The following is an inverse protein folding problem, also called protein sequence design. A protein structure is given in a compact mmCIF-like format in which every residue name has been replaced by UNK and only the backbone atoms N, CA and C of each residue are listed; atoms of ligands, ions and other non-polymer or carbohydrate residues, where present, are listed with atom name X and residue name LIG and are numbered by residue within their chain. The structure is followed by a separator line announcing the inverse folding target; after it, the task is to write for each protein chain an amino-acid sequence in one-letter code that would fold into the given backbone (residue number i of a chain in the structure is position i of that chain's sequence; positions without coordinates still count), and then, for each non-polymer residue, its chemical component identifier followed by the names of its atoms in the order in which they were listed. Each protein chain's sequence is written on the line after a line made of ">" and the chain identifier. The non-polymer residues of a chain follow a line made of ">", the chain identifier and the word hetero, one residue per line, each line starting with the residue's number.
data_IF_623011542666
#
_entry.id   IF_623011542666
#
_cell.length_a   1.000
_cell.length_b   1.000
_cell.length_c   1.000
_cell.angle_alpha   90.00
_cell.angle_beta   90.00
_cell.angle_gamma   90.00
#
_symmetry.space_group_name_H-M   'P 1'
#
loop_
_entity.id
_entity.type
_entity.pdbx_description
1 polymer ?
#
# COMPACT_ATOMS: atom_id res chain seq x y z
N UNK A 1 17.53 9.90 -13.31
CA UNK A 1 15.86 10.15 -13.79
C UNK A 1 15.71 10.41 -15.16
N UNK A 2 16.27 11.48 -15.93
CA UNK A 2 15.65 12.24 -17.36
C UNK A 2 16.41 10.76 -18.23
N UNK A 3 17.10 9.62 -18.66
CA UNK A 3 17.31 9.03 -19.28
C UNK A 3 16.60 7.70 -19.50
N UNK A 4 15.20 7.93 -18.14
CA UNK A 4 13.75 6.31 -18.30
C UNK A 4 13.48 7.03 -18.75
N UNK A 5 12.65 8.51 -18.94
CA UNK A 5 11.76 9.32 -19.14
C UNK A 5 11.07 8.42 -20.09
N UNK A 6 9.98 8.69 -20.64
CA UNK A 6 9.23 8.47 -21.82
C UNK A 6 7.95 9.41 -21.48
N UNK A 7 7.06 9.74 -22.71
CA UNK A 7 5.84 10.62 -22.40
C UNK A 7 4.60 9.60 -23.07
N UNK A 8 3.52 9.72 -22.67
CA UNK A 8 2.11 9.68 -23.47
C UNK A 8 1.38 10.89 -23.55
N UNK A 9 0.72 11.05 -24.33
CA UNK A 9 -0.51 12.16 -24.58
C UNK A 9 -2.06 11.57 -24.48
N UNK A 10 -2.57 11.95 -23.05
CA UNK A 10 -4.02 11.56 -22.97
C UNK A 10 -5.01 12.36 -23.19
N UNK A 11 -5.65 12.93 -23.81
CA UNK A 11 -7.05 14.45 -23.71
C UNK A 11 -5.92 14.95 -23.98
N UNK A 12 -5.05 15.48 -24.75
CA UNK A 12 -4.27 16.30 -25.54
C UNK A 12 -3.43 16.54 -23.70
N UNK A 13 -3.11 16.41 -23.24
CA UNK A 13 -2.40 16.62 -21.81
C UNK A 13 -0.88 15.39 -22.14
N UNK A 14 0.39 16.19 -21.89
CA UNK A 14 1.27 15.37 -21.85
C UNK A 14 1.57 15.10 -20.52
N UNK A 15 1.94 13.51 -20.25
CA UNK A 15 2.52 12.88 -18.72
C UNK A 15 3.84 12.03 -18.93
N UNK A 16 4.83 12.84 -18.46
CA UNK A 16 5.84 11.29 -18.06
C UNK A 16 5.38 10.64 -17.21
N UNK A 17 6.19 9.35 -17.83
CA UNK A 17 6.52 7.95 -16.73
C UNK A 17 8.16 6.94 -17.09
N UNK A 18 8.03 6.31 -16.15
CA UNK A 18 9.69 5.42 -16.48
C UNK A 18 9.09 4.48 -17.23
N UNK A 19 10.03 4.40 -18.30
CA UNK A 19 9.21 3.43 -19.59
C UNK A 19 10.62 2.21 -19.20
N UNK A 20 10.18 1.23 -18.40
CA UNK A 20 10.96 0.07 -18.13
C UNK A 20 11.94 -0.89 -19.82
N UNK A 21 11.27 -0.42 -20.57
CA UNK A 21 11.99 -1.07 -21.58
C UNK A 21 13.01 -0.53 -22.08
N UNK A 22 13.77 0.74 -21.66
CA UNK A 22 15.07 1.90 -21.53
C UNK A 22 16.35 1.08 -20.61
N UNK A 23 15.37 0.37 -19.47
CA UNK A 23 16.31 -0.31 -18.60
C UNK A 23 16.04 -1.87 -18.73
N UNK A 24 15.47 -2.69 -19.64
CA UNK A 24 15.72 -4.05 -19.82
C UNK A 24 15.20 -4.20 -21.40
N UNK A 25 15.71 -5.54 -21.68
CA UNK A 25 15.48 -5.96 -22.88
C UNK A 25 13.69 -6.72 -23.13
N UNK A 26 13.15 -6.45 -24.10
CA UNK A 26 11.63 -7.20 -24.04
C UNK A 26 11.24 -8.55 -23.73
N UNK A 27 12.24 -9.54 -23.74
CA UNK A 27 12.39 -10.75 -23.30
C UNK A 27 12.84 -10.49 -22.28
N UNK A 28 13.76 -9.62 -21.59
CA UNK A 28 13.80 -9.85 -19.83
C UNK A 28 12.70 -8.97 -19.30
N UNK A 29 11.67 -7.94 -19.27
CA UNK A 29 10.62 -7.57 -19.18
C UNK A 29 9.41 -8.46 -19.02
N UNK A 30 9.30 -8.97 -20.37
CA UNK A 30 9.02 -10.47 -20.49
C UNK A 30 8.47 -11.58 -19.28
N UNK A 31 9.55 -11.39 -18.77
CA UNK A 31 10.31 -12.75 -17.59
C UNK A 31 9.92 -12.39 -16.30
N UNK A 32 9.71 -10.99 -16.14
CA UNK A 32 9.94 -10.46 -15.07
C UNK A 32 8.06 -10.58 -14.20
N UNK A 33 8.33 -10.83 -12.75
CA UNK A 33 6.66 -10.94 -12.28
C UNK A 33 6.45 -8.83 -12.24
N UNK A 34 4.94 -8.67 -12.28
CA UNK A 34 4.92 -7.15 -12.67
C UNK A 34 4.94 -7.18 -11.41
N UNK A 35 4.87 -7.22 -9.87
CA UNK A 35 5.74 -6.74 -8.33
C UNK A 35 6.95 -6.23 -8.78
N UNK A 36 7.80 -7.15 -9.37
CA UNK A 36 9.26 -6.42 -9.49
C UNK A 36 9.28 -5.56 -10.53
N UNK A 37 8.42 -4.97 -11.23
CA UNK A 37 8.69 -4.09 -12.30
C UNK A 37 8.38 -3.01 -11.74
N UNK A 38 7.02 -3.23 -11.17
CA UNK A 38 6.33 -1.90 -9.95
C UNK A 38 7.84 -1.68 -8.91
N UNK A 39 7.87 -2.55 -8.69
CA UNK A 39 9.54 -2.02 -7.70
C UNK A 39 10.62 -1.67 -8.34
N UNK A 40 11.35 -2.10 -9.61
CA UNK A 40 11.93 -1.55 -10.67
C UNK A 40 11.86 0.09 -10.97
N UNK A 41 10.73 0.37 -11.66
CA UNK A 41 9.77 1.91 -11.36
C UNK A 41 10.36 2.86 -10.28
N UNK A 42 9.49 2.61 -9.32
CA UNK A 42 9.49 2.76 -8.04
C UNK A 42 11.44 3.73 -7.88
N UNK A 43 12.35 2.40 -7.75
CA UNK A 43 13.57 2.25 -7.43
C UNK A 43 14.33 3.56 -8.72
N UNK A 44 14.00 3.57 -9.67
CA UNK A 44 14.46 4.04 -10.88
C UNK A 44 13.92 6.02 -10.58
N UNK A 45 12.78 5.57 -10.30
CA UNK A 45 12.01 6.95 -10.14
C UNK A 45 12.92 7.42 -8.59
N UNK A 46 12.87 7.29 -7.41
CA UNK A 46 12.96 7.32 -6.30
C UNK A 46 14.38 7.21 -5.31
N UNK A 47 14.95 6.30 -6.15
CA UNK A 47 16.41 5.88 -5.67
C UNK A 47 17.49 5.52 -6.87
N UNK A 48 17.65 6.02 -7.72
CA UNK A 48 18.15 5.71 -8.85
C UNK A 48 19.84 5.54 -8.94
N UNK A 49 20.46 5.70 -7.67
CA UNK A 49 21.74 5.29 -7.07
C UNK A 49 21.75 3.55 -7.07
N UNK A 50 20.50 2.75 -6.86
CA UNK A 50 20.49 1.68 -5.88
C UNK A 50 20.13 1.01 -7.57
N UNK A 51 19.84 1.39 -8.68
CA UNK A 51 18.82 0.56 -9.74
C UNK A 51 19.81 -0.30 -10.31
N UNK A 52 20.89 -0.10 -10.50
CA UNK A 52 22.35 -0.94 -10.83
C UNK A 52 22.33 -2.33 -10.18
N UNK A 53 22.00 -2.22 -9.01
CA UNK A 53 22.30 -3.53 -8.15
C UNK A 53 21.00 -4.65 -8.10
N UNK A 54 19.75 -3.05 -7.98
CA UNK A 54 18.73 -4.06 -7.82
C UNK A 54 17.80 -4.57 -9.68
N UNK A 55 18.82 -3.86 -10.33
CA UNK A 55 18.47 -4.40 -11.98
C UNK A 55 19.02 -5.50 -12.06
N UNK A 56 20.72 -5.96 -11.47
CA UNK A 56 21.00 -7.12 -11.94
C UNK A 56 20.57 -8.26 -11.17
N UNK A 57 20.36 -7.91 -9.49
CA UNK A 57 19.63 -8.93 -9.18
C UNK A 57 18.22 -9.57 -10.03
N UNK A 58 17.47 -8.28 -9.91
CA UNK A 58 16.18 -8.71 -11.03
C UNK A 58 15.97 -9.85 -12.17
N UNK A 59 17.76 -9.26 -12.62
CA UNK A 59 18.18 -9.84 -13.79
C UNK A 59 18.55 -11.40 -14.34
N UNK A 60 18.69 -11.96 -12.67
CA UNK A 60 19.24 -12.93 -12.01
C UNK A 60 20.71 -12.99 -12.42
N UNK A 61 21.88 -11.43 -12.08
CA UNK A 61 22.89 -11.50 -12.62
C UNK A 61 23.46 -11.13 -11.59
N UNK A 62 22.78 -10.68 -10.13
CA UNK A 62 23.51 -10.19 -9.21
C UNK A 62 23.52 -10.89 -7.87
N UNK A 63 24.17 -10.63 -7.00
CA UNK A 63 23.93 -11.16 -5.33
C UNK A 63 22.79 -10.04 -4.72
N UNK A 64 22.40 -11.27 -4.13
CA UNK A 64 20.93 -10.77 -2.78
C UNK A 64 21.73 -9.08 -2.67
N UNK A 65 20.46 -8.31 -2.75
CA UNK A 65 20.75 -6.61 -2.62
C UNK A 65 19.28 -6.18 -1.48
N UNK A 66 19.52 -5.14 -1.24
CA UNK A 66 18.26 -4.28 -0.40
C UNK A 66 17.87 -3.43 -1.28
N UNK A 67 16.65 -3.27 -1.56
CA UNK A 67 15.68 -2.80 -2.09
C UNK A 67 15.30 -1.41 -1.63
N UNK A 68 15.78 -0.11 -1.24
CA UNK A 68 14.67 0.70 -0.57
C UNK A 68 13.94 1.36 -1.49
N UNK A 69 12.96 1.10 -0.84
CA UNK A 69 11.45 1.56 -1.36
C UNK A 69 10.58 2.48 -0.80
N UNK A 70 10.34 3.36 -2.05
CA UNK A 70 9.72 4.52 -1.46
C UNK A 70 8.27 4.84 -1.88
N UNK A 71 7.29 4.26 -0.59
CA UNK A 71 5.72 4.95 -1.00
C UNK A 71 5.19 5.76 -1.46
N UNK A 72 4.10 5.65 -1.89
CA UNK A 72 3.56 6.89 -2.77
C UNK A 72 2.54 7.59 -1.06
N UNK A 73 2.19 6.94 -0.34
CA UNK A 73 1.25 7.44 0.92
C UNK A 73 1.62 6.55 1.84
N UNK A 74 0.69 6.55 2.90
CA UNK A 74 1.24 5.68 4.48
C UNK A 74 -0.49 5.96 4.86
N UNK A 75 -0.29 4.73 5.34
CA UNK A 75 -1.76 4.57 5.94
C UNK A 75 -2.00 4.17 7.91
N UNK A 76 -2.17 4.95 8.10
CA UNK A 76 -2.58 4.28 9.88
C UNK A 76 -4.10 3.73 10.36
N UNK A 77 -3.75 2.84 11.10
CA UNK A 77 -5.00 2.60 12.23
C UNK A 77 -4.44 2.86 13.36
N UNK A 78 -5.84 3.56 14.10
CA UNK A 78 -5.83 4.34 15.33
C UNK A 78 -4.93 3.84 16.55
N UNK A 79 -4.43 3.19 16.56
CA UNK A 79 -3.54 2.45 17.46
C UNK A 79 -1.95 2.58 17.67
N UNK A 80 -1.51 2.92 16.37
CA UNK A 80 -0.49 2.71 15.83
C UNK A 80 0.39 4.35 15.26
N UNK A 81 -0.89 5.03 14.90
CA UNK A 81 -0.86 6.03 14.28
C UNK A 81 -0.68 7.12 15.69
N UNK A 82 -0.98 7.11 16.82
CA UNK A 82 -0.79 7.84 18.03
C UNK A 82 0.70 8.44 18.39
N UNK A 83 1.54 7.15 18.79
CA UNK A 83 2.84 7.16 18.75
C UNK A 83 3.69 7.92 17.75
N UNK A 84 3.21 8.01 16.48
CA UNK A 84 4.10 8.87 15.67
C UNK A 84 3.47 10.07 15.46
N UNK A 85 2.32 10.45 16.01
CA UNK A 85 2.10 11.75 16.02
C UNK A 85 2.55 12.30 17.08
N UNK A 86 2.60 11.92 18.59
CA UNK A 86 3.18 11.83 19.57
C UNK A 86 4.68 12.70 19.32
N UNK A 87 5.74 11.81 18.34
CA UNK A 87 6.57 12.06 17.81
C UNK A 87 6.81 13.27 17.23
N UNK A 88 5.59 13.40 16.06
CA UNK A 88 5.76 14.78 15.26
C UNK A 88 5.72 15.83 16.43
N UNK A 89 4.38 16.00 16.90
CA UNK A 89 4.62 16.84 18.13
C UNK A 89 5.98 16.97 19.26
N UNK A 90 6.28 16.33 19.72
CA UNK A 90 7.66 16.23 20.19
C UNK A 90 9.03 17.14 19.37
N UNK A 91 8.98 16.35 18.03
CA UNK A 91 9.52 16.96 16.55
C UNK A 91 9.76 18.77 16.37
N UNK A 92 8.25 18.86 16.61
CA UNK A 92 7.72 20.73 16.47
C UNK A 92 8.24 21.04 17.65
N UNK A 93 8.13 20.83 19.20
CA UNK A 93 8.50 21.58 19.83
C UNK A 93 10.34 21.50 20.42
N UNK A 94 10.86 20.48 19.54
CA UNK A 94 12.28 20.67 19.77
C UNK A 94 12.77 21.56 18.36
N UNK A 95 11.68 21.83 17.42
CA UNK A 95 12.41 22.94 16.72
C UNK A 95 12.26 24.36 17.18
N UNK A 96 10.85 24.42 17.64
CA UNK A 96 10.80 25.41 18.33
C UNK A 96 11.61 25.95 19.33
N UNK A 97 12.27 25.02 20.23
CA UNK A 97 13.07 25.56 21.36
C UNK A 97 14.44 25.83 20.22
N UNK A 98 14.89 25.65 19.59
CA UNK A 98 15.90 25.67 18.78
C UNK A 98 15.74 26.78 17.99
N UNK A 99 14.51 27.72 18.03
CA UNK A 99 14.85 29.22 17.34
C UNK A 99 14.18 28.56 15.72
N UNK A 100 13.46 27.49 15.46
CA UNK A 100 13.37 26.92 14.14
C UNK A 100 11.89 27.28 14.11
N UNK A 101 11.09 27.09 12.63
CA UNK A 101 9.89 27.14 12.49
C UNK A 101 8.85 25.53 12.56
N UNK A 102 8.37 25.01 13.60
CA UNK A 102 7.96 23.87 13.93
C UNK A 102 7.03 23.79 12.75
N UNK A 103 6.39 24.32 12.02
CA UNK A 103 5.46 24.45 10.60
C UNK A 103 6.26 23.43 9.62
N UNK A 104 7.18 23.37 9.72
CA UNK A 104 8.16 23.00 8.26
C UNK A 104 8.43 21.19 9.36
N UNK A 105 7.49 20.58 10.07
CA UNK A 105 7.64 19.46 10.45
C UNK A 105 6.27 18.78 9.91
N UNK A 106 6.25 18.28 8.98
CA UNK A 106 4.98 17.48 8.38
C UNK A 106 5.41 16.05 7.99
N UNK A 107 4.42 15.38 7.52
CA UNK A 107 4.68 14.55 6.73
C UNK A 107 4.92 14.63 4.75
N UNK A 108 6.22 13.82 4.52
CA UNK A 108 6.75 14.40 3.71
C UNK A 108 5.96 13.40 2.45
N UNK A 109 5.30 12.35 2.87
CA UNK A 109 4.19 11.69 1.64
C UNK A 109 2.49 11.38 2.19
N UNK A 110 1.91 11.99 1.52
CA UNK A 110 0.31 12.09 2.44
C UNK A 110 0.05 10.63 3.46
N UNK A 111 -0.20 10.97 4.55
CA UNK A 111 -0.70 9.95 5.38
C UNK A 111 -2.27 10.03 5.80
N UNK A 112 -2.27 8.90 5.78
CA UNK A 112 -4.22 9.18 6.50
C UNK A 112 -4.17 7.87 7.80
N UNK A 113 -5.32 8.29 8.41
CA UNK A 113 -5.57 7.71 9.88
C UNK A 113 -6.92 7.60 9.74
N UNK A 114 -7.09 6.10 9.70
CA UNK A 114 -8.47 5.39 10.08
C UNK A 114 -8.47 4.88 11.33
N UNK A 115 -9.90 5.15 11.69
CA UNK A 115 -9.98 5.05 13.21
C UNK A 115 -10.84 3.81 13.35
N UNK A 116 -10.82 2.52 13.03
CA UNK A 116 -11.46 1.76 13.33
C UNK A 116 -10.82 0.27 14.47
N UNK A 117 -9.86 0.55 15.04
CA UNK A 117 -9.30 -0.87 15.48
C UNK A 117 -10.20 -0.51 17.37
N UNK A 118 -9.92 0.57 17.69
CA UNK A 118 -10.84 0.82 18.86
C UNK A 118 -11.61 1.01 19.37
N UNK A 119 -12.96 0.70 18.30
CA UNK A 119 -14.00 1.10 18.47
C UNK A 119 -14.61 -0.23 18.96
N UNK A 120 -15.20 -0.34 20.44
CA UNK A 120 -15.71 -1.48 21.06
C UNK A 120 -17.26 -1.45 20.76
N UNK A 121 -18.00 -2.60 20.47
CA UNK A 121 -19.43 -2.96 20.20
C UNK A 121 -19.68 -3.40 22.08
N UNK A 122 -20.85 -2.37 22.26
CA UNK A 122 -21.19 -2.70 24.09
C UNK A 122 -22.66 -3.03 23.64
N UNK A 123 -23.31 -2.29 22.09
CA UNK A 123 -24.55 -2.03 22.12
C UNK A 123 -24.77 -3.17 20.77
N UNK A 124 -25.86 -3.46 20.85
CA UNK A 124 -26.08 -4.54 19.78
C UNK A 124 -27.35 -4.74 19.34
N UNK A 125 -27.78 -5.38 17.96
CA UNK A 125 -29.58 -5.89 17.74
C UNK A 125 -30.53 -5.06 18.48
N UNK A 126 -30.18 -3.91 18.57
CA UNK A 126 -31.46 -2.76 18.63
C UNK A 126 -31.10 -1.33 17.99
N UNK A 127 -32.28 -0.66 18.07
CA UNK A 127 -32.24 0.20 17.23
C UNK A 127 -30.97 1.64 18.54
N UNK A 128 -30.51 2.22 17.90
CA UNK A 128 -29.50 3.13 17.83
C UNK A 128 -28.22 2.69 18.64
N UNK A 129 -28.05 1.36 18.42
CA UNK A 129 -27.17 0.55 19.19
C UNK A 129 -25.56 1.11 18.26
N UNK A 130 -25.50 1.84 17.08
CA UNK A 130 -24.47 2.41 16.39
C UNK A 130 -23.86 3.53 16.97
N UNK A 131 -25.13 4.65 17.40
CA UNK A 131 -24.49 5.80 17.89
C UNK A 131 -24.86 5.65 19.39
N UNK A 132 -25.03 4.54 20.37
CA UNK A 132 -24.85 4.52 21.54
C UNK A 132 -23.30 4.25 21.68
N UNK A 133 -22.75 3.29 20.44
CA UNK A 133 -21.12 2.77 20.55
C UNK A 133 -20.62 3.95 20.36
N UNK A 134 -20.73 4.95 19.14
CA UNK A 134 -20.02 6.24 19.22
C UNK A 134 -20.25 6.62 20.28
N UNK A 135 -20.95 7.19 20.94
CA UNK A 135 -21.10 8.05 21.99
C UNK A 135 -20.12 7.54 23.14
N UNK A 136 -20.11 6.20 23.46
CA UNK A 136 -19.50 5.55 24.10
C UNK A 136 -17.80 6.07 23.93
N UNK A 137 -17.38 5.65 22.86
CA UNK A 137 -16.17 5.33 22.25
C UNK A 137 -15.35 6.82 22.18
N UNK A 138 -16.30 7.85 21.88
CA UNK A 138 -15.83 9.24 22.19
C UNK A 138 -15.82 9.82 22.94
N UNK A 139 -16.67 9.32 24.29
CA UNK A 139 -16.59 9.74 26.16
C UNK A 139 -15.10 9.21 26.41
N UNK A 140 -15.29 7.87 26.14
CA UNK A 140 -13.86 6.93 26.43
C UNK A 140 -12.61 7.68 25.93
N UNK A 141 -12.53 7.82 24.58
CA UNK A 141 -11.21 8.12 24.29
C UNK A 141 -10.93 9.73 23.74
N UNK A 142 -11.79 10.26 24.76
CA UNK A 142 -11.92 11.80 24.83
C UNK A 142 -10.21 12.89 24.10
N UNK A 143 -9.45 12.44 25.22
CA UNK A 143 -8.13 12.66 25.07
C UNK A 143 -7.65 12.50 23.66
N UNK A 144 -7.48 11.20 23.36
CA UNK A 144 -7.12 10.73 21.90
C UNK A 144 -7.79 11.29 20.89
N UNK A 145 -9.13 11.84 20.80
CA UNK A 145 -10.11 12.25 19.75
C UNK A 145 -9.22 14.07 19.78
N UNK A 146 -9.08 14.76 20.61
CA UNK A 146 -8.88 15.97 20.54
C UNK A 146 -6.92 16.24 20.42
N UNK A 147 -6.29 14.90 20.65
CA UNK A 147 -5.42 14.81 20.11
C UNK A 147 -4.97 14.65 18.41
N UNK A 148 -6.22 13.50 17.56
CA UNK A 148 -5.94 13.38 16.66
C UNK A 148 -6.49 14.87 15.82
N UNK A 149 -7.58 15.71 16.15
CA UNK A 149 -7.93 16.86 15.76
C UNK A 149 -6.91 17.95 15.77
N UNK A 150 -6.29 17.60 16.54
CA UNK A 150 -5.19 18.71 16.55
C UNK A 150 -4.14 18.45 15.55
N UNK A 151 -3.80 17.30 15.19
CA UNK A 151 -2.86 16.73 14.03
C UNK A 151 -3.76 16.89 12.73
N UNK A 152 -4.62 16.50 12.75
CA UNK A 152 -5.38 17.23 11.55
C UNK A 152 -5.92 18.66 11.04
N UNK A 153 -5.15 19.42 11.43
CA UNK A 153 -5.50 20.99 11.60
C UNK A 153 -3.85 21.69 11.72
N UNK A 154 -3.11 20.59 12.12
CA UNK A 154 -1.77 21.36 12.37
C UNK A 154 -0.80 21.07 11.40
N UNK A 155 -1.21 19.52 10.71
CA UNK A 155 -0.33 18.66 9.65
C UNK A 155 -0.50 19.07 8.37
N UNK A 156 0.04 19.35 7.40
CA UNK A 156 -0.26 19.50 6.29
C UNK A 156 -0.34 17.63 5.81
N UNK A 157 -0.46 17.15 4.55
CA UNK A 157 -0.38 15.83 4.17
C UNK A 157 -1.29 14.66 5.18
N UNK A 158 -1.75 15.36 6.34
CA UNK A 158 -2.39 14.52 7.29
C UNK A 158 -3.64 14.30 6.80
N UNK A 159 -4.74 13.19 6.88
CA UNK A 159 -6.29 13.41 6.73
C UNK A 159 -6.75 11.96 7.76
N UNK A 160 -7.82 12.27 8.58
CA UNK A 160 -8.45 11.67 8.78
C UNK A 160 -9.44 10.89 8.64
N UNK A 161 -10.01 9.77 8.55
CA UNK A 161 -11.30 9.15 8.51
C UNK A 161 -12.05 8.52 9.94
N UNK A 162 -13.12 9.33 9.82
CA UNK A 162 -13.85 8.92 11.14
C UNK A 162 -14.38 7.37 11.66
N UNK A 163 -13.98 7.22 12.67
CA UNK A 163 -15.14 5.95 13.12
C UNK A 163 -16.26 5.87 12.57
N UNK A 164 -16.30 4.66 12.18
CA UNK A 164 -17.87 4.00 11.94
C UNK A 164 -17.92 3.98 10.32
N UNK A 165 -16.94 3.97 9.75
CA UNK A 165 -16.86 4.14 7.89
C UNK A 165 -16.22 2.76 8.39
N UNK A 166 -15.83 1.92 8.96
CA UNK A 166 -15.28 0.72 8.66
C UNK A 166 -13.94 0.32 9.13
N UNK A 167 -13.54 -1.07 8.26
CA UNK A 167 -12.15 -1.20 8.62
C UNK A 167 -10.84 -0.63 7.89
N UNK A 168 -10.08 -0.52 7.62
CA UNK A 168 -9.62 0.09 6.67
C UNK A 168 -8.95 -0.43 5.61
N UNK A 169 -9.20 -1.43 5.01
CA UNK A 169 -8.76 -2.25 3.85
C UNK A 169 -10.11 -2.90 3.32
N UNK A 170 -10.96 -2.96 4.69
CA UNK A 170 -12.38 -3.96 3.96
C UNK A 170 -13.07 -2.67 3.43
N UNK A 171 -13.17 -1.85 3.55
CA UNK A 171 -14.36 -0.45 3.80
C UNK A 171 -14.34 0.01 2.34
N UNK A 172 -13.69 0.63 1.63
CA UNK A 172 -13.82 1.02 0.11
C UNK A 172 -12.37 0.98 -0.42
N UNK A 173 -11.83 -0.05 -0.89
CA UNK A 173 -10.69 -0.08 -1.64
C UNK A 173 -10.23 0.96 -2.59
N UNK A 174 -11.60 1.45 -3.20
CA UNK A 174 -11.91 1.79 -4.54
C UNK A 174 -11.53 3.32 -4.07
N UNK A 175 -12.01 3.48 -3.23
CA UNK A 175 -11.37 5.27 -2.53
C UNK A 175 -10.09 5.42 -1.95
N UNK A 176 -9.71 4.49 -1.66
CA UNK A 176 -8.44 4.67 -0.95
C UNK A 176 -7.12 3.80 -2.06
N UNK A 177 -7.41 3.31 -3.60
CA UNK A 177 -6.46 3.33 -4.33
C UNK A 177 -6.83 4.08 -5.45
N UNK A 178 -5.55 4.59 -6.17
CA UNK A 178 -5.72 5.24 -7.17
C UNK A 178 -5.07 4.09 -8.50
N UNK A 179 -4.73 3.38 -8.63
CA UNK A 179 -4.00 2.42 -9.37
C UNK A 179 -2.54 2.94 -9.98
N UNK A 180 -2.86 3.97 -10.65
CA UNK A 180 -1.92 4.95 -11.33
C UNK A 180 -1.97 6.34 -10.18
N UNK A 181 -0.58 6.81 -9.65
CA UNK A 181 -0.86 7.64 -9.04
C UNK A 181 -0.12 8.99 -10.25
N UNK A 182 -0.33 9.99 -9.56
CA UNK A 182 0.04 11.58 -10.24
C UNK A 182 1.25 12.42 -9.15
N UNK A 183 2.37 12.36 -9.60
CA UNK A 183 2.73 13.42 -8.86
C UNK A 183 3.59 14.37 -9.91
N UNK A 184 4.74 15.81 -9.15
CA UNK A 184 4.97 16.41 -9.99
C UNK A 184 6.29 15.99 -10.92
N UNK A 185 6.11 16.51 -12.09
CA UNK A 185 7.07 15.72 -12.81
C UNK A 185 8.58 17.35 -12.75
N UNK A 186 9.35 16.90 -12.94
CA UNK A 186 10.90 17.63 -12.91
C UNK A 186 11.06 18.77 -13.73
N UNK A 187 10.42 18.62 -15.13
CA UNK A 187 10.31 19.83 -16.02
C UNK A 187 8.91 20.70 -15.53
N UNK A 188 7.73 20.57 -14.34
CA UNK A 188 6.89 21.04 -14.09
C UNK A 188 5.25 20.65 -14.75
N UNK A 189 5.66 19.51 -15.09
CA UNK A 189 4.61 18.20 -15.97
C UNK A 189 4.12 17.81 -14.34
N UNK A 190 3.44 16.51 -15.08
CA UNK A 190 3.00 15.95 -14.47
C UNK A 190 3.80 14.05 -14.93
N UNK A 191 3.73 13.33 -13.31
CA UNK A 191 4.79 12.06 -13.65
C UNK A 191 3.69 11.23 -13.40
N UNK A 192 3.30 10.50 -14.42
CA UNK A 192 2.62 9.27 -13.84
C UNK A 192 3.24 7.93 -13.33
N UNK A 193 3.02 7.07 -12.48
CA UNK A 193 3.69 5.85 -11.70
C UNK A 193 3.23 4.77 -11.00
N UNK A 194 3.51 3.46 -10.89
CA UNK A 194 2.10 2.87 -10.52
C UNK A 194 1.78 3.55 -8.94
N UNK A 195 0.70 2.99 -8.46
CA UNK A 195 0.63 3.23 -6.77
C UNK A 195 1.16 2.11 -6.01
N UNK A 196 1.70 2.85 -5.02
CA UNK A 196 2.13 1.76 -3.96
C UNK A 196 2.09 2.24 -2.97
N UNK A 197 1.63 1.87 -1.64
CA UNK A 197 1.95 2.03 -0.50
C UNK A 197 2.18 1.10 0.99
N UNK A 198 2.52 1.81 2.03
CA UNK A 198 2.16 1.06 3.15
C UNK A 198 1.53 1.35 4.26
N UNK A 199 1.45 0.56 5.05
CA UNK A 199 0.22 0.59 6.28
C UNK A 199 0.90 -0.09 7.57
N UNK A 200 0.39 0.22 9.15
CA UNK A 200 1.08 -0.26 10.12
C UNK A 200 -0.15 -1.20 10.16
N UNK A 201 -0.96 -1.66 9.10
CA UNK A 201 -1.74 -3.04 9.08
C UNK A 201 -1.42 -4.38 8.65
N UNK A 202 -1.40 -5.13 9.36
CA UNK A 202 -1.00 -6.50 9.01
C UNK A 202 -2.26 -7.37 7.18
N UNK A 203 -3.54 -6.44 7.24
CA UNK A 203 -4.24 -6.92 6.18
C UNK A 203 -3.92 -5.77 5.33
N UNK A 204 -3.16 -5.31 5.36
CA UNK A 204 -2.44 -4.20 3.87
C UNK A 204 -2.99 -4.89 2.65
N UNK A 205 -1.89 -6.04 2.56
CA UNK A 205 -2.15 -6.74 1.21
C UNK A 205 -3.40 -7.14 0.58
N UNK A 206 -4.56 -6.79 1.14
CA UNK A 206 -5.76 -6.77 0.27
C UNK A 206 -5.92 -5.58 -0.64
N UNK A 207 -5.14 -4.60 -0.34
CA UNK A 207 -4.70 -3.95 -1.91
C UNK A 207 -4.16 -4.06 -2.90
N UNK A 208 -3.78 -5.38 -2.98
CA UNK A 208 -2.66 -5.73 -4.26
C UNK A 208 -3.92 -6.37 -4.80
N UNK A 209 -4.84 -6.92 -4.25
CA UNK A 209 -6.71 -7.16 -5.31
C UNK A 209 -6.56 -6.45 -6.55
N UNK A 210 -6.45 -5.19 -6.53
CA UNK A 210 -6.84 -4.54 -7.17
C UNK A 210 -5.26 -3.86 -8.14
N UNK A 211 -4.10 -4.65 -8.16
CA UNK A 211 -3.07 -3.94 -8.53
C UNK A 211 -2.16 -2.54 -7.97
N UNK A 212 -2.49 -2.66 -6.74
CA UNK A 212 -1.84 -1.75 -5.84
C UNK A 212 -0.46 -2.36 -5.44
N UNK A 213 0.42 -2.01 -5.06
CA UNK A 213 1.45 -2.61 -4.57
C UNK A 213 1.93 -2.32 -2.96
N UNK A 214 1.05 -3.14 -2.06
CA UNK A 214 1.48 -2.58 -0.63
C UNK A 214 1.60 -3.99 0.01
N UNK A 215 2.12 -3.34 1.49
CA UNK A 215 2.36 -4.27 2.93
C UNK A 215 2.34 -3.64 3.87
N UNK A 216 1.87 -4.04 4.91
CA UNK A 216 2.21 -3.53 6.44
C UNK A 216 3.65 -3.92 6.58
N UNK A 217 4.11 -2.98 7.98
CA UNK A 217 5.26 -2.65 8.19
C UNK A 217 4.34 -2.19 9.83
N UNK A 218 5.71 -2.20 10.64
CA UNK A 218 5.81 -1.91 12.02
C UNK A 218 5.42 -0.14 11.79
N UNK A 219 5.65 0.31 13.29
CA UNK A 219 5.06 1.64 14.05
C UNK A 219 6.33 2.42 13.21
N UNK A 220 7.57 1.91 14.14
CA UNK A 220 8.21 2.83 13.55
C UNK A 220 8.72 2.90 12.09
N UNK A 221 8.56 1.74 11.50
CA UNK A 221 8.80 1.59 9.76
C UNK A 221 7.63 2.88 9.38
N UNK A 222 6.67 2.62 9.64
CA UNK A 222 5.30 3.57 9.24
C UNK A 222 5.61 4.93 9.77
N UNK A 223 6.24 5.51 10.75
CA UNK A 223 7.10 6.78 11.33
C UNK A 223 8.55 7.46 10.45
N UNK A 224 8.83 6.33 10.10
CA UNK A 224 10.07 6.71 9.39
C UNK A 224 9.45 7.08 7.97
N UNK A 225 8.84 6.28 7.13
CA UNK A 225 7.83 6.58 5.94
C UNK A 225 7.62 7.59 6.03
N UNK A 226 6.53 8.19 6.88
CA UNK A 226 5.78 9.24 7.45
C UNK A 226 6.85 10.71 7.11
N UNK A 227 7.97 10.51 7.57
CA UNK A 227 9.21 11.35 7.75
C UNK A 227 10.19 11.38 6.22
N UNK A 228 9.54 10.38 5.13
CA UNK A 228 10.17 10.47 3.97
C UNK A 228 10.83 9.87 3.92
N UNK A 229 11.75 8.48 4.92
CA UNK A 229 12.77 7.71 4.53
C UNK A 229 12.28 6.50 3.91
N UNK A 230 12.94 6.00 2.95
CA UNK A 230 12.70 4.78 2.44
C UNK A 230 12.41 3.62 3.15
N UNK A 231 11.27 2.42 3.46
CA UNK A 231 11.18 1.36 3.55
C UNK A 231 12.57 0.31 3.11
N UNK A 232 13.34 0.24 3.53
CA UNK A 232 14.22 -1.05 3.05
C UNK A 232 13.64 -2.01 3.43
N UNK A 233 13.81 -3.15 2.29
CA UNK A 233 13.24 -4.82 1.97
C UNK A 233 14.51 -5.42 1.34
N UNK A 234 14.74 -6.49 1.63
CA UNK A 234 15.59 -7.79 0.93
C UNK A 234 14.68 -7.67 -0.83
N UNK A 235 15.53 -7.72 -1.05
CA UNK A 235 14.74 -8.03 -2.58
C UNK A 235 14.27 -9.40 -2.72
N UNK A 236 12.79 -9.36 -2.69
CA UNK A 236 12.06 -10.24 -2.53
C UNK A 236 12.36 -11.38 -3.82
N UNK A 237 12.20 -12.74 -3.14
CA UNK A 237 11.42 -13.60 -4.36
C UNK A 237 10.30 -13.64 -4.35
N UNK A 238 9.71 -13.77 -5.82
CA UNK A 238 8.37 -14.21 -5.95
C UNK A 238 8.20 -15.42 -6.65
N UNK A 239 6.75 -15.98 -5.49
CA UNK A 239 6.11 -17.57 -6.09
C UNK A 239 4.98 -17.11 -6.59
N UNK A 240 5.48 -17.69 -8.06
CA UNK A 240 3.66 -17.14 -9.11
C UNK A 240 3.11 -18.47 -8.99
N UNK A 241 1.63 -18.54 -8.41
CA UNK A 241 0.53 -18.82 -8.40
C UNK A 241 -0.05 -18.44 -10.09
N UNK A 242 0.02 -20.23 -10.41
CA UNK A 242 -1.05 -20.09 -11.56
C UNK A 242 -2.56 -20.53 -11.43
N UNK A 243 -3.49 -19.88 -11.69
CA UNK A 243 -4.94 -20.03 -12.11
C UNK A 243 -5.39 -20.71 -13.04
N UNK A 244 -6.26 -21.58 -13.10
CA UNK A 244 -6.64 -22.45 -14.26
C UNK A 244 -8.21 -22.58 -14.19
N UNK A 245 -9.32 -22.12 -15.21
CA UNK A 245 -10.42 -22.55 -15.12
C UNK A 245 -11.28 -21.65 -13.69
N UNK A 246 -11.94 -22.01 -13.46
CA UNK A 246 -13.32 -21.06 -12.39
C UNK A 246 -13.38 -21.74 -11.28
N UNK A 247 -14.14 -21.36 -9.86
CA UNK A 247 -14.81 -22.15 -8.78
C UNK A 247 -15.62 -22.72 -9.53
N UNK A 248 -15.83 -23.72 -8.96
CA UNK A 248 -17.07 -24.70 -9.18
C UNK A 248 -18.21 -24.05 -8.47
N UNK A 249 -19.56 -24.44 -9.08
CA UNK A 249 -20.78 -23.94 -8.31
C UNK A 249 -20.82 -24.68 -6.45
N UNK A 250 -21.15 -23.69 -5.74
CA UNK A 250 -21.40 -23.92 -4.45
C UNK A 250 -19.68 -23.06 -3.84
N UNK A 251 -18.86 -23.17 -4.54
CA UNK A 251 -17.77 -22.85 -4.06
C UNK A 251 -16.97 -21.12 -3.70
N UNK A 252 -17.14 -20.76 -2.57
CA UNK A 252 -16.60 -19.58 -2.01
C UNK A 252 -15.58 -19.03 -2.16
N UNK A 253 -15.43 -17.91 -2.02
CA UNK A 253 -13.80 -17.13 -1.92
C UNK A 253 -13.31 -17.28 -0.83
N UNK A 254 -14.12 -18.08 -0.20
CA UNK A 254 -13.75 -18.32 1.53
C UNK A 254 -12.76 -19.66 1.21
N UNK A 255 -13.34 -20.43 0.58
CA UNK A 255 -12.83 -21.75 0.32
C UNK A 255 -11.90 -21.73 -0.28
N UNK A 256 -11.65 -20.48 -1.14
CA UNK A 256 -10.66 -20.72 -2.21
C UNK A 256 -9.39 -19.89 -1.29
N UNK A 257 -9.80 -19.23 -0.61
CA UNK A 257 -8.68 -18.34 0.13
C UNK A 257 -7.89 -19.39 1.48
N UNK A 258 -8.54 -20.13 1.82
CA UNK A 258 -8.62 -20.93 2.94
C UNK A 258 -7.79 -22.17 2.47
N UNK A 259 -7.78 -22.75 1.36
CA UNK A 259 -7.19 -23.62 0.40
C UNK A 259 -6.30 -23.21 -0.40
N UNK A 260 -5.66 -21.66 -0.39
CA UNK A 260 -4.42 -21.01 -0.44
C UNK A 260 -3.51 -21.01 0.45
N UNK A 261 -4.30 -20.93 1.34
CA UNK A 261 -3.47 -20.23 2.76
C UNK A 261 -2.49 -22.03 2.96
N UNK A 262 -3.52 -22.80 2.80
CA UNK A 262 -3.09 -23.99 2.92
C UNK A 262 -2.04 -24.58 2.73
N UNK A 263 -2.32 -23.52 1.00
CA UNK A 263 -1.15 -24.51 0.02
C UNK A 263 0.23 -24.22 0.50
N UNK A 264 0.14 -22.43 0.73
CA UNK A 264 1.14 -22.18 0.41
C UNK A 264 1.81 -21.90 1.99
N UNK A 265 0.85 -22.08 3.55
CA UNK A 265 1.48 -21.98 4.57
C UNK A 265 2.81 -23.27 4.57
N UNK A 266 2.17 -24.67 3.76
CA UNK A 266 3.37 -25.89 3.49
C UNK A 266 4.31 -25.58 2.90
N UNK A 267 4.65 -24.45 2.24
CA UNK A 267 5.58 -23.89 1.10
C UNK A 267 6.72 -22.92 1.77
N UNK A 268 6.66 -22.09 3.16
CA UNK A 268 7.41 -21.20 3.73
C UNK A 268 7.02 -19.75 2.78
N UNK A 269 6.36 -19.78 3.11
CA UNK A 269 6.10 -18.03 2.24
C UNK A 269 6.77 -16.73 2.99
N UNK A 270 7.44 -16.71 4.17
CA UNK A 270 8.19 -15.85 4.81
C UNK A 270 8.81 -15.19 4.36
N UNK A 271 8.72 -14.10 4.10
CA UNK A 271 8.97 -12.58 3.39
C UNK A 271 9.42 -12.97 1.96
N UNK A 272 8.62 -13.61 1.55
CA UNK A 272 8.52 -13.46 -0.10
C UNK A 272 6.94 -12.78 -0.75
N UNK A 273 7.30 -12.61 -1.68
CA UNK A 273 5.70 -11.79 -2.61
C UNK A 273 5.68 -13.14 -3.39
N UNK A 274 4.32 -13.18 -3.52
CA UNK A 274 3.13 -13.87 -4.29
C UNK A 274 2.69 -13.31 -4.88
N UNK A 275 2.32 -14.04 -6.21
CA UNK A 275 1.98 -13.07 -7.42
C UNK A 275 1.23 -14.40 -8.33
N UNK A 276 -0.12 -13.71 -8.38
CA UNK A 276 -1.51 -14.80 -9.14
C UNK A 276 -1.13 -14.14 -10.82
N UNK A 277 -1.33 -15.17 -11.40
CA UNK A 277 -1.23 -15.23 -12.88
C UNK A 277 -2.24 -16.50 -13.37
N UNK A 278 -2.25 -16.34 -15.18
CA UNK A 278 -3.01 -17.34 -15.58
C UNK A 278 -4.50 -17.07 -15.64
N UNK A 279 -5.13 -17.64 -16.67
CA UNK A 279 -6.56 -17.69 -17.52
C UNK A 279 -7.85 -17.39 -16.57
N UNK A 280 -7.59 -18.11 -15.53
CA UNK A 280 -8.53 -18.24 -14.49
C UNK A 280 -8.96 -16.91 -13.54
N UNK A 281 -7.94 -16.15 -13.23
CA UNK A 281 -8.20 -14.52 -12.89
C UNK A 281 -9.27 -13.88 -13.34
N UNK A 282 -9.32 -14.03 -14.82
CA UNK A 282 -10.42 -13.53 -15.45
C UNK A 282 -11.91 -13.86 -14.67
N UNK A 283 -12.04 -14.70 -13.70
CA UNK A 283 -13.14 -15.69 -12.98
C UNK A 283 -13.59 -15.02 -11.77
N UNK A 284 -12.15 -14.41 -11.39
CA UNK A 284 -11.98 -14.09 -9.89
C UNK A 284 -12.49 -12.70 -9.90
N UNK A 285 -13.65 -11.91 -8.85
CA UNK A 285 -14.06 -10.98 -8.87
C UNK A 285 -13.22 -10.16 -8.18
N UNK A 286 -12.71 -8.26 -7.92
CA UNK A 286 -11.71 -8.02 -7.08
C UNK A 286 -11.69 -8.26 -5.68
N UNK A 287 -13.26 -8.80 -5.48
CA UNK A 287 -13.03 -9.22 -3.72
C UNK A 287 -13.21 -10.40 -3.57
N UNK A 288 -13.26 -11.00 -4.26
CA UNK A 288 -12.64 -12.77 -4.33
C UNK A 288 -11.68 -13.02 -4.39
N UNK A 289 -10.37 -12.04 -4.77
CA UNK A 289 -8.69 -11.40 -4.86
C UNK A 289 -8.78 -11.07 -3.64
N UNK A 290 -9.36 -10.01 -3.24
CA UNK A 290 -9.29 -9.00 -1.93
C UNK A 290 -9.06 -10.32 -0.83
N UNK A 291 -10.43 -11.23 -0.64
CA UNK A 291 -10.36 -12.70 0.22
C UNK A 291 -9.28 -13.16 0.45
N UNK A 292 -8.61 -13.78 -0.78
CA UNK A 292 -7.10 -14.07 -1.00
C UNK A 292 -6.03 -13.45 -0.51
N UNK A 293 -5.67 -12.00 -1.03
CA UNK A 293 -5.14 -11.13 -0.62
C UNK A 293 -5.03 -10.81 1.55
N UNK A 294 -5.99 -10.41 1.56
CA UNK A 294 -6.39 -10.48 3.20
C UNK A 294 -5.29 -11.53 3.66
N UNK A 295 -5.59 -12.73 3.93
CA UNK A 295 -5.07 -13.96 4.37
C UNK A 295 -3.54 -14.02 4.03
N UNK A 296 -2.34 -12.98 3.32
CA UNK A 296 -1.30 -13.08 3.45
C UNK A 296 -0.70 -13.14 4.83
N UNK A 297 -1.08 -12.39 5.73
CA UNK A 297 -0.21 -12.58 7.19
C UNK A 297 -0.30 -14.13 7.60
N UNK A 298 -1.47 -14.46 7.33
CA UNK A 298 -1.32 -16.48 7.73
C UNK A 298 -0.65 -17.54 7.04
N UNK A 299 -0.16 -16.96 5.73
CA UNK A 299 1.00 -17.96 5.40
C UNK A 299 1.90 -17.46 5.45
N UNK A 300 2.26 -15.96 5.87
CA UNK A 300 3.42 -15.56 6.32
C UNK A 300 3.89 -14.61 4.56
N UNK A 301 3.15 -14.62 3.45
CA UNK A 301 3.68 -13.37 2.61
C UNK A 301 3.42 -12.17 2.85
N UNK A 302 4.52 -11.21 2.32
CA UNK A 302 4.90 -9.75 2.62
C UNK A 302 3.65 -9.58 1.77
N UNK A 303 3.51 -9.64 0.56
CA UNK A 303 3.02 -9.25 -0.62
C UNK A 303 1.84 -10.24 -1.12
N UNK A 304 0.63 -10.26 -1.67
CA UNK A 304 -0.32 -10.88 -2.34
C UNK A 304 -0.73 -10.69 -3.49
N UNK A 305 -0.09 -10.38 -4.74
CA UNK A 305 -0.53 -9.13 -5.68
C UNK A 305 -1.08 -10.27 -7.01
N UNK A 306 -1.82 -9.48 -7.44
CA UNK A 306 -2.73 -9.53 -8.60
C UNK A 306 -2.76 -8.85 -9.55
N UNK A 307 -2.32 -8.74 -10.81
CA UNK A 307 -1.86 -7.57 -11.54
C UNK A 307 -3.08 -7.18 -12.48
N UNK A 308 -3.65 -6.00 -12.24
CA UNK A 308 -4.76 -5.42 -13.48
C UNK A 308 -5.29 -6.01 -14.67
N UNK A 309 -6.30 -6.40 -14.63
CA UNK A 309 -6.75 -6.54 -16.09
C UNK A 309 -7.82 -6.17 -16.69
N UNK A 310 -8.32 -5.94 -17.85
CA UNK A 310 -9.70 -4.95 -18.58
C UNK A 310 -10.37 -4.59 -17.62
N UNK A 311 -11.13 -6.27 -17.26
CA UNK A 311 -12.41 -6.05 -16.79
C UNK A 311 -12.63 -5.79 -15.14
N UNK A 312 -11.04 -5.35 -14.38
CA UNK A 312 -11.07 -4.86 -13.11
C UNK A 312 -11.17 -3.57 -13.35
N UNK A 313 -10.55 -2.91 -14.50
CA UNK A 313 -10.55 -1.29 -14.93
C UNK A 313 -11.93 -0.71 -15.29
N UNK A 314 -12.80 -2.11 -15.91
CA UNK A 314 -14.27 -0.98 -16.02
C UNK A 314 -15.36 -1.23 -15.03
N UNK A 315 -14.94 -2.13 -13.79
CA UNK A 315 -15.33 -1.91 -12.24
C UNK A 315 -14.72 -0.88 -11.42
N UNK A 316 -13.93 -0.31 -11.37
CA UNK A 316 -12.98 1.00 -10.78
C UNK A 316 -13.39 2.14 -11.60
N UNK A 317 -14.28 2.54 -12.28
CA UNK A 317 -14.87 3.77 -13.06
C UNK A 317 -16.12 4.47 -12.49
#
# INVERSE_FOLDING_TARGET
>A
MSDFLNHLHIDGQRYAYIDLHKLLTPAQLHRLPYSLRILLENIARCAPVSLPAVLSRATGQGPDCEVPFQPNRLMFHDTTCLPALADFAGMRDVVAELGGDPTAVNPAIPAVLTIDHSVIVEHYAEAGAVEANLDIDFRRNSERYRFIKWAQASLDNFKVIPPGTGIIHQMNMESIAQVVWESPAADGGVLLHPDCMVATDSHTPMINAIGVLGWGVGGLEGQAAMLGEPVPIPFPQVVGIRVSNALRPGVTATDLALTVTELLRRRSMVGKFVEFTGPGLASLSWAARGTVANMAPEYGATVVFFPLMTRLCLTLN
#
